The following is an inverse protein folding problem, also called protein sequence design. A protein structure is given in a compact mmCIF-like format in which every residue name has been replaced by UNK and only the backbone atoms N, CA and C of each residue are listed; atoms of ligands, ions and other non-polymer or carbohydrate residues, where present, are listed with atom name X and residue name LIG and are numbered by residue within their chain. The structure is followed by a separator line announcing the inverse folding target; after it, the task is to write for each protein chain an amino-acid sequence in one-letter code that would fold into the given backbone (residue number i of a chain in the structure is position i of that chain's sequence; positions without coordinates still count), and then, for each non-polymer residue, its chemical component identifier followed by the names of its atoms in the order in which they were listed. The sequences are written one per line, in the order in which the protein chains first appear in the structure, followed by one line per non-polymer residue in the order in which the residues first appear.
data_IF_656571428268
#
_entry.id   IF_656571428268
#
_cell.length_a   1.000
_cell.length_b   1.000
_cell.length_c   1.000
_cell.angle_alpha   90.00
_cell.angle_beta   90.00
_cell.angle_gamma   90.00
#
_symmetry.space_group_name_H-M   'P 1'
#
loop_
_entity.id
_entity.type
_entity.pdbx_description
1 polymer ?
#
# COMPACT_ATOMS: atom_id res chain seq x y z
N UNK A 1 8.70 -8.63 -7.55
CA UNK A 1 8.86 -7.12 -7.71
C UNK A 1 9.71 -6.76 -8.81
N UNK A 2 10.62 -7.45 -9.67
CA UNK A 2 11.46 -7.49 -11.02
C UNK A 2 10.63 -6.58 -12.29
N UNK A 3 9.42 -6.56 -12.18
CA UNK A 3 8.43 -5.91 -13.31
C UNK A 3 7.70 -4.56 -12.81
N UNK A 4 7.90 -4.42 -11.25
CA UNK A 4 7.27 -2.74 -10.96
C UNK A 4 8.30 -1.79 -11.75
N UNK A 5 7.60 -0.27 -11.42
CA UNK A 5 8.38 0.58 -11.78
C UNK A 5 9.25 0.92 -10.49
N UNK A 6 10.31 1.90 -10.53
CA UNK A 6 11.28 1.96 -9.78
C UNK A 6 10.99 2.51 -8.45
N UNK A 7 9.75 3.36 -8.53
CA UNK A 7 9.26 4.26 -7.70
C UNK A 7 8.77 3.04 -6.52
N UNK A 8 7.72 2.29 -7.32
CA UNK A 8 6.97 1.45 -6.23
C UNK A 8 7.82 0.41 -5.56
N UNK A 9 9.07 -0.21 -5.96
CA UNK A 9 9.66 -1.10 -5.62
C UNK A 9 10.62 -0.68 -4.49
N UNK A 10 11.17 1.05 -4.75
CA UNK A 10 12.03 1.74 -3.61
C UNK A 10 11.29 1.62 -2.20
N UNK A 11 10.05 2.46 -2.46
CA UNK A 11 8.99 2.42 -1.40
C UNK A 11 8.50 1.48 -1.15
N UNK A 12 8.20 0.41 -1.45
CA UNK A 12 7.68 -1.21 -0.55
C UNK A 12 9.18 -1.51 -0.21
N UNK A 13 10.45 -1.35 -0.51
CA UNK A 13 12.07 -2.15 0.13
C UNK A 13 11.84 -0.61 1.39
N UNK A 14 11.74 -0.03 1.17
CA UNK A 14 12.00 0.97 2.29
C UNK A 14 10.90 0.89 3.69
N UNK A 15 9.09 0.57 3.13
CA UNK A 15 8.53 0.12 4.05
C UNK A 15 8.54 -1.18 5.17
N UNK A 16 8.94 -1.85 3.90
CA UNK A 16 9.38 -3.30 4.15
C UNK A 16 10.54 -3.97 5.19
N UNK A 17 11.41 -2.83 4.73
CA UNK A 17 12.95 -2.65 5.51
C UNK A 17 12.83 -2.07 7.06
N UNK A 18 12.14 -1.12 6.98
CA UNK A 18 11.39 -0.15 8.10
C UNK A 18 10.78 -0.17 8.94
N UNK A 19 9.40 -1.65 9.01
CA UNK A 19 8.41 -1.61 9.80
C UNK A 19 8.72 -3.46 10.06
N UNK A 20 9.53 -4.07 9.04
CA UNK A 20 9.17 -5.21 9.02
C UNK A 20 8.12 -6.36 8.80
N UNK A 21 8.61 -7.27 7.50
CA UNK A 21 8.05 -8.11 6.59
C UNK A 21 6.96 -8.92 7.49
N UNK A 22 6.92 -8.71 8.93
CA UNK A 22 5.70 -9.49 9.67
C UNK A 22 4.71 -8.76 9.95
N UNK A 23 5.27 -7.28 9.96
CA UNK A 23 3.78 -6.30 10.39
C UNK A 23 3.39 -5.95 8.99
N UNK A 24 4.01 -5.65 7.89
CA UNK A 24 3.50 -5.25 6.44
C UNK A 24 3.49 -6.61 5.15
N UNK A 25 2.93 -7.03 4.97
CA UNK A 25 2.49 -8.00 3.82
C UNK A 25 2.35 -7.49 2.33
N UNK A 26 2.85 -7.99 1.61
CA UNK A 26 2.49 -7.47 -0.30
C UNK A 26 1.43 -8.61 -0.43
N UNK A 27 0.20 -7.83 -0.47
CA UNK A 27 -1.23 -8.81 -0.53
C UNK A 27 -1.33 -8.95 -1.92
N UNK A 28 -1.35 -8.14 -2.69
CA UNK A 28 -1.40 -8.13 -4.41
C UNK A 28 -0.25 -7.32 -5.00
N UNK A 29 0.13 -8.24 -6.17
CA UNK A 29 0.55 -8.12 -6.87
C UNK A 29 0.13 -8.45 -8.31
N UNK A 30 -0.32 -7.66 -8.92
CA UNK A 30 -0.67 -7.05 -10.16
C UNK A 30 0.48 -7.70 -11.42
N UNK A 31 0.82 -8.43 -11.77
CA UNK A 31 1.73 -8.68 -12.66
C UNK A 31 1.80 -7.81 -13.78
N UNK A 32 0.07 -7.13 -14.44
CA UNK A 32 -0.14 -6.35 -15.62
C UNK A 32 0.09 -5.26 -15.31
N UNK A 33 0.07 -4.48 -14.14
CA UNK A 33 0.36 -3.52 -13.62
C UNK A 33 1.16 -3.16 -13.01
N UNK A 34 2.42 -2.41 -13.63
CA UNK A 34 3.60 -2.36 -13.37
C UNK A 34 3.92 -1.06 -12.27
N UNK A 35 2.83 -0.58 -12.00
CA UNK A 35 2.27 1.15 -10.96
C UNK A 35 2.16 0.72 -9.89
N UNK A 36 0.91 -0.12 -9.44
CA UNK A 36 0.37 -0.70 -8.38
C UNK A 36 0.83 -1.52 -7.80
N UNK A 37 0.87 -1.49 -6.33
CA UNK A 37 1.28 -2.62 -5.06
C UNK A 37 -0.05 -2.62 -4.11
N UNK A 38 -0.66 -3.72 -4.10
CA UNK A 38 -0.97 -3.95 -2.30
C UNK A 38 -0.62 -3.89 -1.38
N UNK A 39 -0.77 -3.01 -0.05
CA UNK A 39 0.21 -3.74 1.06
C UNK A 39 -1.45 -4.11 2.08
N UNK A 40 -0.94 -4.84 3.14
CA UNK A 40 -1.55 -5.26 4.28
C UNK A 40 -1.17 -5.11 5.55
N UNK A 41 -1.92 -5.19 6.68
CA UNK A 41 -1.31 -5.80 7.82
C UNK A 41 -1.39 -7.32 8.15
N UNK A 42 -0.51 -7.81 9.05
CA UNK A 42 -0.99 -9.08 8.95
C UNK A 42 -2.02 -10.18 9.52
N UNK A 43 -2.92 -9.28 9.67
CA UNK A 43 -4.25 -10.12 9.50
C UNK A 43 -5.23 -10.23 8.47
N UNK A 44 -4.13 -9.25 7.59
CA UNK A 44 -4.73 -9.01 6.10
C UNK A 44 -6.05 -8.62 6.11
N UNK A 45 -6.56 -7.62 7.16
CA UNK A 45 -8.27 -6.96 7.07
C UNK A 45 -7.56 -5.54 6.82
N UNK A 46 -6.76 -4.73 6.73
CA UNK A 46 -6.74 -3.72 6.16
C UNK A 46 -5.78 -3.82 5.13
N UNK A 47 -6.08 -3.23 4.26
CA UNK A 47 -5.20 -3.13 3.06
C UNK A 47 -5.32 -1.55 2.47
N UNK A 48 -4.42 -1.26 2.12
CA UNK A 48 -3.42 -0.29 1.00
C UNK A 48 -3.08 -0.40 -0.75
N UNK A 49 -3.44 0.16 -1.37
CA UNK A 49 -2.92 0.38 -2.60
C UNK A 49 -2.61 1.53 -2.98
N UNK A 50 -1.53 1.35 -3.54
CA UNK A 50 -0.47 2.48 -3.44
C UNK A 50 -0.19 2.30 -5.15
N UNK A 51 -0.36 3.72 -5.65
CA UNK A 51 -0.50 3.46 -7.27
C UNK A 51 0.71 4.80 -7.61
N UNK A 52 1.87 4.17 -8.98
CA UNK A 52 2.22 5.53 -8.88
C UNK A 52 1.65 6.10 -10.57
N UNK A 53 2.20 7.30 -10.80
CA UNK A 53 1.50 7.67 -12.11
C UNK A 53 2.91 7.16 -13.56
N UNK A 54 3.93 6.55 -13.25
CA UNK A 54 4.91 6.05 -14.16
C UNK A 54 5.59 7.06 -15.12
N UNK A 55 5.75 8.31 -14.44
CA UNK A 55 6.05 9.54 -15.44
C UNK A 55 6.56 10.25 -14.64
N UNK A 56 6.46 11.04 -13.57
CA UNK A 56 6.89 11.84 -12.38
C UNK A 56 7.41 11.09 -11.24
N UNK A 57 8.30 11.68 -10.97
CA UNK A 57 8.73 10.87 -9.41
C UNK A 57 8.25 11.54 -8.23
N UNK A 58 8.26 10.40 -6.77
CA UNK A 58 7.58 10.95 -5.91
C UNK A 58 6.03 11.61 -5.88
N UNK A 59 5.42 10.94 -6.79
CA UNK A 59 3.92 11.37 -7.22
C UNK A 59 3.10 10.26 -7.11
N UNK A 60 2.35 10.00 -5.45
CA UNK A 60 1.65 8.85 -5.34
C UNK A 60 0.26 9.25 -5.37
N UNK A 61 -0.62 7.82 -5.85
CA UNK A 61 -1.60 7.85 -5.22
C UNK A 61 -2.14 6.37 -4.26
N UNK A 62 -3.25 6.30 -3.01
CA UNK A 62 -3.53 5.67 -2.02
C UNK A 62 -5.22 5.52 -2.13
N UNK A 63 -5.32 4.48 -1.93
CA UNK A 63 -6.69 3.81 -1.85
C UNK A 63 -6.90 2.89 -0.54
N UNK A 64 -8.06 2.96 0.00
CA UNK A 64 -7.37 2.37 1.62
C UNK A 64 -8.81 1.46 1.60
N UNK A 65 -8.91 0.11 1.75
CA UNK A 65 -9.64 -0.84 2.08
C UNK A 65 -9.80 -1.06 3.81
N UNK A 66 -11.11 -0.99 4.13
CA UNK A 66 -11.99 -0.99 5.07
C UNK A 66 -12.18 -2.80 5.44
N UNK A 67 -11.54 -3.64 6.29
CA UNK A 67 -12.48 -5.22 5.94
C UNK A 67 -14.00 -4.97 6.38
N UNK A 68 -14.29 -6.57 5.88
CA UNK A 68 -15.90 -6.43 5.66
C UNK A 68 -16.38 -6.20 7.65
N UNK A 69 -17.68 -6.04 7.55
CA UNK A 69 -18.18 -6.29 8.80
C UNK A 69 -18.54 -7.28 9.41
N UNK A 70 -18.41 -8.74 8.36
CA UNK A 70 -18.77 -9.72 8.43
C UNK A 70 -17.82 -10.64 7.78
N UNK A 71 -17.90 -12.00 7.98
CA UNK A 71 -17.06 -13.29 7.12
C UNK A 71 -16.60 -13.00 5.57
N UNK A 72 -18.24 -12.35 5.12
CA UNK A 72 -17.93 -12.78 3.96
C UNK A 72 -18.18 -11.12 3.67
N UNK A 73 -17.29 -10.90 2.41
CA UNK A 73 -17.12 -9.82 1.66
C UNK A 73 -18.50 -8.52 1.36
N UNK A 74 -18.30 -7.19 1.14
CA UNK A 74 -17.44 -6.49 0.44
C UNK A 74 -17.08 -6.11 1.61
N UNK A 75 -15.00 -5.63 0.94
CA UNK A 75 -14.32 -4.45 1.77
C UNK A 75 -14.87 -3.33 1.22
N UNK A 76 -14.90 -2.45 2.06
CA UNK A 76 -15.35 -0.73 1.86
C UNK A 76 -14.23 0.30 1.58
N UNK A 77 -14.45 1.20 1.12
CA UNK A 77 -13.67 2.50 0.66
C UNK A 77 -13.35 2.90 1.93
N UNK A 78 -12.25 3.16 2.18
CA UNK A 78 -12.03 3.70 3.30
C UNK A 78 -11.06 5.57 3.21
N UNK A 79 -10.80 5.85 1.75
CA UNK A 79 -10.46 6.81 1.73
C UNK A 79 -9.40 6.92 0.63
N UNK A 80 -9.69 8.11 -0.45
CA UNK A 80 -8.96 7.69 -1.53
C UNK A 80 -7.52 9.41 -1.40
N UNK A 81 -6.76 9.48 -1.65
CA UNK A 81 -5.73 10.44 -1.32
C UNK A 81 -4.51 10.60 -2.81
N UNK A 82 -4.59 11.48 -3.64
CA UNK A 82 -3.72 12.04 -4.59
C UNK A 82 -2.79 12.39 -4.15
N UNK A 83 -1.67 12.92 -5.53
CA UNK A 83 -0.50 13.42 -5.67
C UNK A 83 0.25 13.82 -4.25
N UNK A 84 0.62 12.33 -3.70
CA UNK A 84 1.00 11.79 -2.31
C UNK A 84 2.46 11.84 -2.48
N UNK A 85 3.63 12.45 -1.61
CA UNK A 85 5.10 12.10 -1.76
C UNK A 85 4.90 10.90 -1.09
N UNK A 86 6.34 9.98 -0.93
CA UNK A 86 6.72 8.19 -0.15
C UNK A 86 6.27 8.97 1.08
N UNK A 87 6.74 10.02 2.16
CA UNK A 87 6.58 10.36 3.20
C UNK A 87 5.07 10.47 3.96
N UNK A 88 4.34 11.34 2.92
CA UNK A 88 2.96 11.36 2.91
C UNK A 88 2.04 9.94 3.00
N UNK A 89 2.47 9.12 2.07
CA UNK A 89 2.12 7.81 1.76
C UNK A 89 2.39 6.78 2.99
N UNK A 90 3.87 6.89 3.68
CA UNK A 90 4.14 6.01 4.81
C UNK A 90 3.28 6.33 6.15
N UNK A 91 2.97 7.82 6.20
CA UNK A 91 2.28 8.36 7.47
C UNK A 91 0.35 7.94 7.18
N UNK A 92 0.21 7.34 6.26
CA UNK A 92 -1.39 6.86 5.51
C UNK A 92 -1.15 5.29 5.70
N UNK A 93 -0.05 4.76 4.94
CA UNK A 93 0.08 3.67 5.55
C UNK A 93 0.12 2.99 6.90
N UNK A 94 1.31 3.63 7.79
CA UNK A 94 1.34 3.11 9.56
C UNK A 94 0.08 3.24 10.39
N UNK A 95 -0.81 4.23 9.94
CA UNK A 95 -2.37 4.96 10.12
C UNK A 95 -3.43 3.60 10.10
N UNK A 96 -3.58 3.57 9.02
CA UNK A 96 -4.28 2.58 8.11
C UNK A 96 -3.80 1.49 8.82
N UNK A 97 -2.99 0.61 8.66
CA UNK A 97 -2.90 -0.72 8.89
C UNK A 97 -2.29 -0.60 10.71
N UNK A 98 -2.46 0.07 11.04
CA UNK A 98 -1.95 0.06 12.44
C UNK A 98 -1.12 -0.39 13.18
N UNK A 99 -0.02 0.10 12.56
CA UNK A 99 1.82 -0.14 12.40
C UNK A 99 1.87 0.68 13.79
N UNK A 100 2.57 -0.03 14.74
CA UNK A 100 2.81 0.76 16.06
C UNK A 100 4.36 0.83 15.60
N UNK A 101 5.31 2.53 15.87
CA UNK A 101 5.95 2.72 15.45
C UNK A 101 7.45 1.67 16.99
#
# INVERSE_FOLDING_TARGET
MEQKTKQIKQLTEHLLEKYGSENILVTDYWDADNTAIGLSDKTKKYTVYITDNGRTDNVFFVSLENPPTTEDFPYTPAGDFDNLSAEEVEDILIKHLKISE
#
